data_IF_805048276132
#
_entry.id   IF_805048276132
#
_cell.length_a   1.000
_cell.length_b   1.000
_cell.length_c   1.000
_cell.angle_alpha   90.00
_cell.angle_beta   90.00
_cell.angle_gamma   90.00
#
_symmetry.space_group_name_H-M   'P 1'
#
loop_
_entity.id
_entity.type
_entity.pdbx_description
1 polymer ?
#
# COMPACT_ATOMS: atom_id res chain seq x y z
N UNK A 1 25.08 12.72 0.18
CA UNK A 1 25.14 11.75 1.14
C UNK A 1 24.82 12.41 2.57
N UNK A 2 25.55 13.51 2.58
CA UNK A 2 25.67 14.65 3.83
C UNK A 2 24.18 14.78 3.87
N UNK A 3 23.69 15.45 3.06
CA UNK A 3 21.42 15.49 3.73
C UNK A 3 20.89 14.36 4.39
N UNK A 4 21.26 13.17 3.44
CA UNK A 4 20.90 12.08 4.01
C UNK A 4 20.99 11.92 5.21
N UNK A 5 22.20 11.84 5.41
CA UNK A 5 22.42 11.61 6.89
C UNK A 5 21.97 12.59 7.61
N UNK A 6 22.24 13.89 7.57
CA UNK A 6 21.63 14.56 8.44
C UNK A 6 19.92 14.59 9.24
N UNK A 7 18.84 14.40 7.83
CA UNK A 7 17.54 13.97 8.41
C UNK A 7 17.32 12.34 8.68
N UNK A 8 18.09 11.91 7.63
CA UNK A 8 17.52 10.08 8.18
C UNK A 8 18.54 9.19 8.77
N UNK A 9 19.80 10.04 9.44
CA UNK A 9 20.52 8.77 9.85
C UNK A 9 21.06 8.18 9.13
N UNK A 10 22.82 7.89 9.73
CA UNK A 10 23.16 6.41 8.89
C UNK A 10 23.73 6.07 10.13
N UNK A 11 23.13 4.54 10.35
CA UNK A 11 24.39 3.62 11.12
C UNK A 11 26.08 3.70 10.53
N UNK A 12 26.38 4.14 11.52
CA UNK A 12 28.08 3.94 11.50
C UNK A 12 28.78 2.99 12.01
N UNK A 13 28.17 2.34 13.01
CA UNK A 13 29.00 0.82 14.17
C UNK A 13 27.39 0.47 14.79
N UNK A 14 27.96 -0.79 15.08
CA UNK A 14 27.48 -1.62 16.26
C UNK A 14 27.81 -1.56 17.83
N UNK A 15 27.42 -0.76 18.67
CA UNK A 15 27.81 -1.20 20.07
C UNK A 15 27.17 -2.74 20.74
N UNK A 16 27.97 -3.59 21.05
CA UNK A 16 27.66 -4.80 21.72
C UNK A 16 27.58 -4.62 23.42
N UNK A 17 26.24 -5.26 23.69
CA UNK A 17 26.34 -5.39 24.80
C UNK A 17 25.85 -6.60 25.74
N UNK A 18 26.73 -7.56 25.97
CA UNK A 18 26.06 -8.60 26.70
C UNK A 18 25.95 -9.42 25.15
N UNK A 19 25.03 -10.63 24.92
CA UNK A 19 24.55 -11.44 23.85
C UNK A 19 23.65 -10.34 22.80
N UNK A 20 23.19 -9.55 23.49
CA UNK A 20 23.15 -7.80 22.39
C UNK A 20 23.53 -6.97 21.32
N UNK A 21 23.29 -6.96 20.02
CA UNK A 21 23.81 -6.14 19.34
C UNK A 21 23.11 -4.72 18.73
N UNK A 22 23.38 -3.40 19.49
CA UNK A 22 22.81 -2.49 19.16
C UNK A 22 23.65 -1.57 18.38
N UNK A 23 22.35 -0.94 17.50
CA UNK A 23 22.81 -0.07 16.08
C UNK A 23 23.05 1.69 16.49
N UNK A 24 24.44 1.84 16.43
CA UNK A 24 24.99 3.23 16.60
C UNK A 24 24.80 4.33 15.15
N UNK A 25 23.76 5.04 15.54
CA UNK A 25 23.33 6.17 14.54
C UNK A 25 23.50 7.34 14.65
N UNK A 26 24.55 7.67 13.67
CA UNK A 26 24.32 9.66 13.61
C UNK A 26 23.75 10.22 12.89
N UNK A 27 22.95 11.14 13.47
CA UNK A 27 21.87 12.41 12.51
C UNK A 27 22.14 13.66 13.24
N UNK A 28 21.16 14.19 12.61
CA UNK A 28 21.02 15.69 13.29
C UNK A 28 20.43 15.92 14.59
N UNK A 29 20.50 16.78 15.64
CA UNK A 29 19.54 16.74 16.75
C UNK A 29 18.14 17.33 15.84
N UNK A 30 17.41 17.04 16.37
CA UNK A 30 15.94 17.32 15.90
C UNK A 30 15.19 18.40 15.52
N UNK A 31 15.77 19.94 16.15
CA UNK A 31 15.69 21.35 15.81
C UNK A 31 16.14 21.63 14.94
N UNK A 32 17.16 20.71 14.10
CA UNK A 32 18.26 21.05 13.07
C UNK A 32 17.95 20.50 12.00
N UNK A 33 17.29 19.64 12.14
CA UNK A 33 16.65 18.51 10.99
C UNK A 33 15.20 19.61 10.31
N UNK A 34 14.43 19.79 10.81
CA UNK A 34 12.97 20.44 10.14
C UNK A 34 13.38 22.11 10.28
N UNK A 35 14.58 22.46 10.37
CA UNK A 35 14.82 23.77 9.96
C UNK A 35 15.77 24.03 8.63
N UNK A 36 15.01 24.81 7.65
CA UNK A 36 15.24 24.65 5.80
C UNK A 36 16.58 25.56 5.77
N UNK A 37 16.82 26.16 6.79
CA UNK A 37 17.87 27.30 6.86
C UNK A 37 19.10 26.17 7.84
N UNK A 38 18.82 25.63 8.38
CA UNK A 38 19.81 24.75 8.96
C UNK A 38 20.30 23.60 8.25
N UNK A 39 19.69 23.53 7.33
CA UNK A 39 20.03 22.18 6.35
C UNK A 39 20.31 22.90 5.20
N UNK A 40 20.10 23.87 4.97
CA UNK A 40 21.19 24.59 3.73
C UNK A 40 22.69 25.29 3.75
N UNK A 41 22.52 25.19 5.43
CA UNK A 41 23.82 26.36 5.78
C UNK A 41 24.84 25.14 5.90
N UNK A 42 23.94 24.31 6.20
CA UNK A 42 25.26 22.71 6.19
C UNK A 42 26.55 22.76 5.43
N UNK A 43 27.51 22.54 5.59
CA UNK A 43 28.67 21.94 5.04
C UNK A 43 29.03 21.05 4.02
N UNK A 44 29.03 21.00 3.31
CA UNK A 44 29.54 19.82 2.20
C UNK A 44 31.11 19.63 2.04
N UNK A 45 31.79 18.75 2.40
CA UNK A 45 33.16 18.64 2.77
C UNK A 45 33.36 17.53 1.38
N UNK A 46 34.37 18.27 0.17
CA UNK A 46 34.95 17.33 -0.29
C UNK A 46 36.20 17.38 -0.49
N UNK A 47 36.86 16.53 -1.45
CA UNK A 47 38.45 16.78 -1.96
C UNK A 47 38.01 17.19 -3.20
N UNK A 48 38.92 18.32 -3.52
CA UNK A 48 39.31 19.21 -4.85
C UNK A 48 40.42 18.75 -5.45
N UNK A 49 39.66 18.07 -7.08
CA UNK A 49 40.83 16.87 -7.46
C UNK A 49 41.67 17.53 -8.20
N UNK A 50 41.90 18.88 -8.60
CA UNK A 50 43.05 19.71 -8.81
C UNK A 50 43.73 20.01 -8.07
N UNK A 51 43.79 20.34 -6.85
CA UNK A 51 44.89 20.50 -5.77
C UNK A 51 45.10 19.44 -4.85
N UNK A 52 44.39 17.80 -4.39
CA UNK A 52 44.00 17.72 -3.57
C UNK A 52 43.59 17.51 -2.32
N UNK A 53 43.04 19.36 -1.77
CA UNK A 53 42.88 20.08 -0.55
C UNK A 53 41.37 19.96 -0.61
N UNK A 54 41.23 19.28 1.14
CA UNK A 54 40.00 19.28 1.44
C UNK A 54 39.19 21.12 1.75
N UNK A 55 38.16 20.72 0.44
CA UNK A 55 37.22 22.30 0.51
C UNK A 55 35.90 21.80 1.38
N UNK A 56 35.32 22.86 2.10
CA UNK A 56 33.81 22.77 2.26
C UNK A 56 32.73 23.68 1.85
N UNK A 57 32.12 23.60 1.14
CA UNK A 57 31.11 24.70 0.77
C UNK A 57 29.73 24.13 0.84
N UNK A 58 28.92 25.66 1.47
CA UNK A 58 27.52 25.41 1.96
C UNK A 58 26.49 24.41 0.86
N UNK A 59 25.99 23.82 1.18
CA UNK A 59 24.69 23.04 0.51
C UNK A 59 23.62 24.46 -0.58
N UNK A 60 23.38 25.40 0.42
CA UNK A 60 22.95 27.28 -0.29
C UNK A 60 24.21 27.41 -1.68
N UNK A 61 25.04 27.10 -1.92
CA UNK A 61 25.62 27.74 -2.89
C UNK A 61 25.49 26.42 -4.01
N UNK A 62 25.35 25.53 -3.52
CA UNK A 62 25.17 24.45 -4.56
C UNK A 62 23.61 23.88 -5.08
N UNK A 63 23.15 24.17 -4.86
CA UNK A 63 20.92 23.61 -4.67
C UNK A 63 20.35 24.86 -3.59
N UNK A 64 19.36 24.71 -4.53
CA UNK A 64 17.94 26.09 -3.89
C UNK A 64 16.85 25.01 -3.19
N UNK A 65 16.57 25.48 -2.22
CA UNK A 65 15.28 24.47 -2.09
C UNK A 65 14.00 24.91 -2.45
N UNK A 66 13.21 24.27 -2.85
CA UNK A 66 11.52 24.52 -3.24
C UNK A 66 10.97 23.72 -2.35
N UNK A 67 9.33 24.52 -2.09
CA UNK A 67 8.44 23.95 -1.51
C UNK A 67 7.39 23.37 -2.40
N UNK A 68 7.28 22.19 -3.03
CA UNK A 68 6.26 21.26 -3.44
C UNK A 68 5.87 20.39 -2.71
N UNK A 69 4.42 20.24 -3.08
CA UNK A 69 3.51 18.89 -3.34
C UNK A 69 3.65 17.88 -3.80
N UNK A 70 3.63 16.28 -3.00
CA UNK A 70 4.23 15.25 -3.49
C UNK A 70 3.24 14.00 -3.07
N UNK A 71 3.17 13.52 -3.77
CA UNK A 71 2.42 12.15 -2.97
C UNK A 71 3.32 11.73 -2.24
N UNK A 72 2.72 11.56 -0.70
CA UNK A 72 3.24 10.68 0.28
C UNK A 72 3.12 9.01 0.44
N UNK A 73 2.23 8.29 -0.53
CA UNK A 73 2.27 6.92 -1.11
C UNK A 73 1.34 7.10 -2.20
N UNK A 74 2.17 5.58 -2.86
CA UNK A 74 1.23 5.44 -3.91
C UNK A 74 1.02 4.50 -3.81
N UNK A 75 0.09 4.33 -3.97
CA UNK A 75 -0.64 2.56 -4.04
C UNK A 75 -1.03 2.02 -5.20
N UNK A 76 -0.68 0.56 -5.17
CA UNK A 76 -0.50 0.21 -6.32
C UNK A 76 -1.73 -1.46 -6.34
N UNK A 77 -2.45 -1.77 -7.44
CA UNK A 77 -2.84 -3.14 -7.43
C UNK A 77 -2.38 -3.25 -8.94
N UNK A 78 -1.74 -4.28 -9.05
CA UNK A 78 -1.38 -4.98 -10.45
C UNK A 78 -0.80 -4.05 -11.15
N UNK A 79 0.23 -3.57 -10.45
CA UNK A 79 1.19 -2.01 -11.49
C UNK A 79 0.23 -1.15 -11.80
N UNK A 80 -0.81 -1.31 -11.58
CA UNK A 80 -2.05 0.21 -11.95
C UNK A 80 -2.07 1.20 -10.66
N UNK A 81 -1.84 2.20 -10.65
CA UNK A 81 -1.88 3.20 -10.15
C UNK A 81 -3.53 3.25 -9.43
N UNK A 82 -3.52 2.84 -7.69
CA UNK A 82 -5.08 3.09 -7.51
C UNK A 82 -5.70 4.26 -6.20
N UNK A 83 -6.69 4.35 -6.85
CA UNK A 83 -7.19 5.83 -5.53
C UNK A 83 -8.66 4.51 -5.02
N UNK A 84 -8.08 4.50 -3.47
CA UNK A 84 -8.98 3.46 -2.50
C UNK A 84 -10.10 4.56 -2.05
N UNK A 85 -10.94 4.33 -2.14
CA UNK A 85 -12.25 5.46 -1.81
C UNK A 85 -13.15 4.19 -0.75
N UNK A 86 -13.10 4.68 0.48
CA UNK A 86 -14.24 3.47 1.55
C UNK A 86 -14.91 4.64 2.41
N UNK A 87 -15.95 4.11 2.86
CA UNK A 87 -17.13 4.73 3.33
C UNK A 87 -17.56 3.75 4.58
N UNK A 88 -17.74 4.26 5.78
CA UNK A 88 -18.89 3.23 6.58
C UNK A 88 -20.39 3.41 6.43
N UNK A 89 -21.24 2.48 6.57
CA UNK A 89 -22.35 2.24 6.89
C UNK A 89 -22.75 2.89 8.14
N UNK A 90 -23.71 3.87 8.28
CA UNK A 90 -24.54 3.79 9.67
C UNK A 90 -25.25 2.69 10.25
N UNK A 91 -25.39 2.38 11.20
CA UNK A 91 -26.43 0.72 11.56
C UNK A 91 -27.93 1.10 11.45
N UNK A 92 -28.13 2.41 10.95
CA UNK A 92 -29.71 1.98 10.21
C UNK A 92 -29.77 1.74 8.95
N UNK A 93 -28.55 1.86 8.47
CA UNK A 93 -28.76 0.87 6.68
C UNK A 93 -28.46 -0.59 6.94
N UNK A 94 -29.30 -1.38 5.85
CA UNK A 94 -28.54 -2.72 5.55
C UNK A 94 -27.40 -2.30 4.64
N UNK A 95 -25.88 -2.72 5.02
CA UNK A 95 -24.78 -2.31 4.09
C UNK A 95 -24.95 -3.00 2.64
N UNK A 96 -25.49 -4.25 1.96
CA UNK A 96 -25.94 -4.62 0.92
C UNK A 96 -26.65 -3.90 0.26
N UNK A 97 -27.96 -2.43 0.63
CA UNK A 97 -28.59 -2.07 0.37
C UNK A 97 -27.80 -1.41 -0.39
N UNK A 98 -26.74 -0.14 0.33
CA UNK A 98 -25.94 0.90 0.61
C UNK A 98 -25.27 0.63 -0.77
N UNK A 99 -24.51 -0.43 -0.98
CA UNK A 99 -23.67 -0.86 -1.75
C UNK A 99 -24.15 -0.84 -3.11
N UNK A 100 -25.49 -1.37 -3.10
CA UNK A 100 -26.34 -1.98 -4.81
C UNK A 100 -26.54 -0.44 -5.09
N UNK A 101 -27.11 0.80 -3.87
CA UNK A 101 -27.43 2.16 -4.30
C UNK A 101 -26.09 2.29 -5.15
N UNK A 102 -25.16 2.27 -4.24
CA UNK A 102 -23.83 3.19 -4.92
C UNK A 102 -23.46 2.60 -6.15
N UNK A 103 -23.49 1.44 -6.35
CA UNK A 103 -23.31 1.05 -7.92
C UNK A 103 -24.58 1.41 -9.36
N UNK A 104 -25.54 1.22 -8.90
CA UNK A 104 -26.37 2.00 -9.44
C UNK A 104 -26.16 3.36 -9.71
N UNK A 105 -26.26 3.95 -8.56
CA UNK A 105 -25.26 5.25 -8.98
C UNK A 105 -24.29 5.60 -9.93
N UNK A 106 -23.53 4.42 -9.53
CA UNK A 106 -22.32 4.36 -10.63
C UNK A 106 -22.73 4.34 -11.86
N UNK A 107 -23.60 3.31 -12.43
CA UNK A 107 -23.86 2.82 -13.78
C UNK A 107 -23.94 4.09 -14.79
N UNK A 108 -24.29 5.44 -14.49
CA UNK A 108 -24.32 6.27 -14.69
C UNK A 108 -23.48 7.81 -15.10
N UNK A 109 -22.37 7.50 -14.07
CA UNK A 109 -21.34 8.10 -14.02
C UNK A 109 -20.29 7.97 -15.10
N UNK A 110 -20.43 9.70 -15.59
CA UNK A 110 -19.17 9.45 -16.98
C UNK A 110 -18.11 8.82 -17.23
N UNK A 111 -17.79 7.75 -18.07
CA UNK A 111 -16.63 6.75 -17.93
C UNK A 111 -15.76 7.62 -18.36
N UNK A 112 -14.56 7.97 -18.06
CA UNK A 112 -13.19 8.56 -18.67
C UNK A 112 -12.72 7.55 -19.33
N UNK A 113 -11.96 6.98 -20.01
CA UNK A 113 -11.89 5.72 -20.61
C UNK A 113 -9.80 5.97 -19.93
N UNK A 114 -9.56 6.54 -19.54
CA UNK A 114 -8.22 6.74 -18.88
C UNK A 114 -8.29 5.83 -17.29
N UNK A 115 -9.81 5.68 -17.05
CA UNK A 115 -9.72 5.36 -15.64
C UNK A 115 -10.75 3.96 -15.39
N UNK A 116 -10.37 3.06 -14.66
CA UNK A 116 -11.12 2.18 -14.08
C UNK A 116 -11.74 2.13 -12.98
N UNK A 117 -12.72 1.55 -12.43
CA UNK A 117 -13.41 1.22 -11.41
C UNK A 117 -13.83 0.02 -10.96
N UNK A 118 -13.40 -0.38 -9.63
CA UNK A 118 -13.77 -1.51 -9.56
C UNK A 118 -14.32 -1.73 -8.15
N UNK A 119 -15.81 -2.52 -7.88
CA UNK A 119 -16.47 -2.17 -6.61
C UNK A 119 -15.59 -3.84 -6.08
N UNK A 120 -14.95 -3.41 -4.69
CA UNK A 120 -14.82 -4.67 -4.29
C UNK A 120 -15.14 -4.91 -2.48
N UNK A 121 -14.16 -5.73 -1.98
CA UNK A 121 -14.48 -6.11 -0.23
C UNK A 121 -15.81 -6.82 -0.16
N UNK A 122 -17.00 -7.19 0.84
CA UNK A 122 -17.44 -7.71 1.45
C UNK A 122 -18.67 -8.48 0.31
N UNK A 123 -19.17 -7.80 -0.99
CA UNK A 123 -20.09 -8.34 -1.71
C UNK A 123 -19.22 -9.18 -2.97
N UNK A 124 -18.07 -9.25 -3.26
CA UNK A 124 -17.53 -9.72 -3.87
C UNK A 124 -17.15 -10.70 -3.43
N UNK A 125 -16.74 -11.17 -2.11
CA UNK A 125 -16.29 -12.28 -1.08
C UNK A 125 -17.31 -13.33 -1.05
N UNK A 126 -18.65 -12.22 -0.67
CA UNK A 126 -20.33 -13.39 -0.39
C UNK A 126 -20.65 -13.49 -1.98
N UNK A 127 -20.21 -13.10 -3.16
CA UNK A 127 -20.24 -13.54 -4.33
C UNK A 127 -19.83 -15.13 -5.21
N UNK A 128 -18.54 -14.83 -4.67
CA UNK A 128 -17.13 -15.27 -4.54
C UNK A 128 -17.74 -16.76 -3.57
N UNK A 129 -18.69 -17.18 -2.68
CA UNK A 129 -18.73 -17.78 -1.71
C UNK A 129 -19.98 -18.45 -2.24
N UNK A 130 -20.85 -17.96 -2.64
CA UNK A 130 -21.98 -18.68 -3.16
C UNK A 130 -22.10 -18.97 -4.15
N UNK A 131 -20.70 -18.63 -4.98
CA UNK A 131 -20.66 -19.40 -6.47
C UNK A 131 -19.82 -20.88 -6.31
N UNK A 132 -19.32 -20.89 -4.77
CA UNK A 132 -18.29 -22.13 -4.52
C UNK A 132 -19.45 -22.94 -4.01
N UNK A 133 -20.63 -22.37 -3.04
CA UNK A 133 -21.48 -23.17 -2.60
C UNK A 133 -22.50 -23.46 -3.29
N UNK A 134 -22.82 -23.11 -4.60
CA UNK A 134 -23.63 -23.29 -5.13
C UNK A 134 -23.31 -24.52 -6.41
N UNK A 135 -21.88 -24.63 -6.74
CA UNK A 135 -21.39 -25.44 -7.40
C UNK A 135 -20.88 -26.87 -6.23
N UNK A 136 -20.81 -26.85 -4.90
CA UNK A 136 -20.52 -27.61 -4.12
C UNK A 136 -22.04 -28.72 -3.88
N UNK A 137 -23.01 -27.50 -3.92
CA UNK A 137 -24.30 -28.57 -3.86
C UNK A 137 -24.79 -29.33 -4.87
N UNK A 138 -24.39 -28.67 -6.09
CA UNK A 138 -24.69 -29.58 -7.13
C UNK A 138 -24.18 -30.38 -7.58
N UNK A 139 -22.41 -30.85 -7.04
CA UNK A 139 -21.54 -32.05 -6.93
C UNK A 139 -22.31 -32.91 -6.01
N UNK A 140 -22.93 -32.31 -4.44
CA UNK A 140 -23.07 -33.74 -3.43
C UNK A 140 -24.55 -33.97 -4.30
N UNK A 141 -25.30 -32.62 -4.83
CA UNK A 141 -26.72 -33.77 -4.72
C UNK A 141 -26.69 -34.96 -6.24
N UNK A 142 -25.12 -34.24 -6.73
CA UNK A 142 -25.17 -35.68 -8.03
C UNK A 142 -24.77 -36.81 -7.16
N UNK A 143 -23.77 -36.93 -6.51
CA UNK A 143 -22.76 -37.88 -5.80
C UNK A 143 -23.99 -38.49 -5.17
N UNK A 144 -25.12 -38.09 -4.33
CA UNK A 144 -26.39 -38.86 -3.46
C UNK A 144 -26.71 -38.97 -4.51
N UNK A 145 -27.45 -38.79 -5.92
CA UNK A 145 -28.01 -39.58 -6.62
C UNK A 145 -27.55 -40.50 -7.21
N UNK A 146 -26.06 -40.94 -7.33
CA UNK A 146 -25.47 -41.87 -8.01
C UNK A 146 -25.36 -42.79 -7.33
N UNK A 147 -24.64 -42.83 -5.62
CA UNK A 147 -25.09 -43.48 -4.94
C UNK A 147 -26.30 -44.16 -5.06
N UNK A 148 -28.07 -43.62 -4.70
CA UNK A 148 -28.80 -44.04 -5.06
C UNK A 148 -29.20 -44.95 -5.82
N UNK A 149 -28.53 -44.31 -7.06
CA UNK A 149 -28.97 -45.50 -8.27
C UNK A 149 -27.50 -46.58 -8.54
N UNK A 150 -26.69 -46.76 -8.17
CA UNK A 150 -26.43 -47.68 -7.84
C UNK A 150 -26.50 -48.73 -6.60
N UNK A 151 -27.13 -48.40 -5.42
CA UNK A 151 -27.44 -49.00 -4.52
C UNK A 151 -29.18 -49.95 -4.60
N UNK A 152 -29.76 -48.92 -6.11
CA UNK A 152 -30.95 -49.67 -6.51
C UNK A 152 -31.24 -50.36 -7.84
N UNK A 153 -30.09 -50.24 -8.44
CA UNK A 153 -29.97 -50.69 -9.59
C UNK A 153 -31.45 -49.95 -10.48
N UNK A 154 -31.51 -48.73 -9.96
CA UNK A 154 -32.96 -48.29 -10.83
C UNK A 154 -32.85 -46.64 -10.91
N UNK A 155 -33.61 -45.94 -11.81
CA UNK A 155 -33.19 -44.74 -11.85
C UNK A 155 -34.74 -44.05 -11.43
N UNK A 156 -35.29 -45.48 -11.24
CA UNK A 156 -37.20 -44.83 -11.08
C UNK A 156 -37.46 -45.18 -9.73
N UNK A 157 -36.53 -45.89 -8.82
CA UNK A 157 -36.84 -45.89 -7.60
C UNK A 157 -36.34 -44.95 -6.55
N UNK A 158 -36.88 -44.15 -5.86
CA UNK A 158 -36.09 -43.07 -4.92
C UNK A 158 -35.42 -44.20 -4.14
#
# INVERSE_FOLDING_TARGET
DALRTALYGREVSTYKQGEDDYPVNIRLKDEYRYDPEALTSMRVTFRDQTNGQIRQVPISALATPHYTSTFSAVKREDLKRMVQVQSNVTDEFKKEQVVNNVIAAFANYPKDPRFTYQFTGELEEQAKQMSFLSTALMIAVFLIFMIIVAQFNSAAIP
#
